data_IF_785444469907
#
_entry.id   IF_785444469907
#
_cell.length_a   1.000
_cell.length_b   1.000
_cell.length_c   1.000
_cell.angle_alpha   90.00
_cell.angle_beta   90.00
_cell.angle_gamma   90.00
#
_symmetry.space_group_name_H-M   'P 1'
#
loop_
_entity.id
_entity.type
_entity.pdbx_description
1 polymer ?
#
# COMPACT_ATOMS: atom_id res chain seq x y z
N UNK A 1 10.60 -3.69 -17.91
CA UNK A 1 10.86 -3.87 -16.22
C UNK A 1 9.40 -3.69 -15.62
N UNK A 2 9.71 -4.89 -14.67
CA UNK A 2 8.00 -4.51 -14.10
C UNK A 2 8.56 -3.10 -12.42
N UNK A 3 7.95 -2.69 -11.80
CA UNK A 3 7.69 -1.95 -10.63
C UNK A 3 6.14 -2.56 -9.81
N UNK A 4 6.76 -3.10 -8.41
CA UNK A 4 5.17 -2.62 -7.67
C UNK A 4 5.89 -2.02 -6.50
N UNK A 5 4.51 -1.15 -6.26
CA UNK A 5 4.25 0.04 -5.30
C UNK A 5 3.58 -0.33 -4.32
N UNK A 6 4.03 -0.34 -3.03
CA UNK A 6 3.12 -0.08 -1.73
C UNK A 6 2.54 0.75 -1.53
N UNK A 7 1.57 1.13 -0.82
CA UNK A 7 1.15 2.25 -0.55
C UNK A 7 0.55 1.59 0.99
N UNK A 8 0.86 2.56 2.02
CA UNK A 8 -0.07 1.88 3.16
C UNK A 8 -0.32 3.69 3.96
N UNK A 9 -1.30 3.26 4.32
CA UNK A 9 -1.95 4.54 5.61
C UNK A 9 -0.49 4.63 6.22
N UNK A 10 -0.25 5.66 6.76
CA UNK A 10 0.69 6.45 7.78
C UNK A 10 0.18 6.00 9.64
N UNK A 11 1.33 6.07 10.30
CA UNK A 11 0.97 5.67 11.45
C UNK A 11 0.20 6.85 12.33
N UNK A 12 -0.59 6.63 13.24
CA UNK A 12 -1.47 7.54 13.52
C UNK A 12 -2.84 7.89 12.52
N UNK A 13 -3.03 7.51 11.00
CA UNK A 13 -3.92 7.16 10.20
C UNK A 13 -5.01 6.05 10.85
N UNK A 14 -6.17 6.40 10.89
CA UNK A 14 -7.32 5.08 11.36
C UNK A 14 -7.63 4.70 10.17
N UNK A 15 -7.55 3.22 10.26
CA UNK A 15 -7.50 2.54 9.52
C UNK A 15 -8.77 1.86 9.60
N UNK A 16 -10.34 2.29 9.14
CA UNK A 16 -11.64 1.72 9.20
C UNK A 16 -11.90 0.35 8.60
N UNK A 17 -11.20 -0.15 7.55
CA UNK A 17 -10.49 -1.02 6.49
C UNK A 17 -10.41 -2.17 7.19
N UNK A 18 -8.98 -1.80 7.56
CA UNK A 18 -8.54 -2.89 8.40
C UNK A 18 -9.11 -3.33 9.73
N UNK A 19 -9.38 -1.83 10.51
CA UNK A 19 -10.41 -2.85 11.86
C UNK A 19 -11.49 -3.60 11.63
N UNK A 20 -11.95 -3.68 10.30
CA UNK A 20 -13.28 -4.48 9.80
C UNK A 20 -12.84 -5.63 9.49
N UNK A 21 -11.69 -6.13 8.83
CA UNK A 21 -11.03 -7.11 8.77
C UNK A 21 -10.64 -7.69 9.70
N UNK A 22 -10.15 -7.50 10.70
CA UNK A 22 -9.89 -7.91 12.04
C UNK A 22 -10.95 -8.21 13.03
N UNK A 23 -12.23 -8.17 12.78
CA UNK A 23 -13.22 -8.26 13.18
C UNK A 23 -13.75 -9.32 12.42
N UNK A 24 -13.55 -9.48 11.30
CA UNK A 24 -14.22 -10.33 10.69
C UNK A 24 -13.08 -11.63 10.82
N UNK A 25 -12.01 -11.16 10.63
CA UNK A 25 -10.83 -13.16 11.32
C UNK A 25 -11.54 -13.29 12.46
N UNK A 26 -11.50 -12.71 12.97
CA UNK A 26 -12.27 -13.05 14.89
C UNK A 26 -13.02 -13.72 14.58
N UNK A 27 -14.37 -13.33 14.13
CA UNK A 27 -15.04 -13.60 13.97
C UNK A 27 -15.49 -15.60 13.47
N UNK A 28 -13.97 -15.47 12.22
CA UNK A 28 -13.90 -16.91 11.55
C UNK A 28 -12.90 -17.90 12.92
N UNK A 29 -12.75 -17.23 13.97
CA UNK A 29 -11.80 -18.25 15.24
C UNK A 29 -10.15 -17.82 14.47
N UNK A 30 -9.83 -17.16 14.15
CA UNK A 30 -8.60 -16.48 14.17
C UNK A 30 -7.88 -15.32 14.92
N UNK A 31 -8.25 -15.84 16.26
CA UNK A 31 -8.03 -15.04 17.48
C UNK A 31 -6.73 -14.41 17.90
N UNK A 32 -5.71 -14.67 17.17
CA UNK A 32 -3.98 -14.44 17.36
C UNK A 32 -3.64 -13.20 16.39
N UNK A 33 -4.87 -12.53 15.51
CA UNK A 33 -4.60 -11.53 15.06
C UNK A 33 -5.12 -10.28 15.68
N UNK A 34 -4.04 -9.60 16.20
CA UNK A 34 -3.88 -8.59 17.13
C UNK A 34 -4.33 -7.54 16.22
N UNK A 35 -4.07 -7.44 14.81
CA UNK A 35 -3.85 -5.61 14.21
C UNK A 35 -3.91 -6.40 12.79
N UNK A 36 -4.46 -5.15 12.04
CA UNK A 36 -4.98 -5.28 10.59
C UNK A 36 -4.69 -3.91 9.67
N UNK A 37 -3.81 -3.65 8.99
CA UNK A 37 -3.71 -2.55 8.61
C UNK A 37 -3.61 -2.78 6.54
N UNK A 38 -4.37 -2.33 6.04
CA UNK A 38 -4.96 -2.16 4.53
C UNK A 38 -3.89 -1.23 3.78
N UNK A 39 -3.36 -1.54 2.85
CA UNK A 39 -3.32 -1.31 2.02
C UNK A 39 -3.04 -1.43 0.47
N UNK A 40 -2.42 -0.85 -0.45
CA UNK A 40 -2.44 -1.14 -2.07
C UNK A 40 -1.14 -1.77 -2.42
N UNK A 41 -1.55 -3.12 -3.72
CA UNK A 41 0.15 -3.04 -3.92
C UNK A 41 -0.16 -2.74 -5.18
N UNK A 42 0.67 -1.56 -6.18
CA UNK A 42 0.20 -1.51 -7.83
C UNK A 42 1.51 -2.16 -8.37
N UNK A 43 1.27 -2.93 -9.43
CA UNK A 43 2.16 -3.18 -10.47
C UNK A 43 2.22 -2.97 -11.70
N UNK A 44 3.32 -2.15 -12.37
CA UNK A 44 3.48 -1.30 -12.94
C UNK A 44 4.21 -2.28 -14.34
N UNK A 45 3.93 -2.20 -15.64
CA UNK A 45 4.64 -3.10 -16.71
C UNK A 45 5.14 -1.84 -17.30
N UNK A 46 6.50 -1.75 -16.78
CA UNK A 46 6.99 -0.49 -17.52
C UNK A 46 8.07 -0.80 -18.74
N UNK A 47 7.61 0.11 -19.84
CA UNK A 47 8.68 0.46 -20.72
C UNK A 47 10.31 0.80 -20.29
N UNK A 48 11.42 0.06 -21.39
CA UNK A 48 12.80 0.24 -21.45
C UNK A 48 12.67 1.90 -21.21
N UNK A 49 14.14 2.14 -20.39
CA UNK A 49 14.32 3.21 -19.95
C UNK A 49 13.44 4.08 -19.11
N UNK A 50 12.22 3.59 -18.32
CA UNK A 50 11.91 4.20 -17.32
C UNK A 50 12.25 4.12 -16.31
N UNK A 51 12.64 5.38 -15.15
CA UNK A 51 13.57 5.52 -14.10
C UNK A 51 12.69 5.46 -12.67
N UNK A 52 13.30 5.18 -11.75
CA UNK A 52 12.78 5.24 -10.63
C UNK A 52 11.65 6.08 -10.22
N UNK A 53 12.44 7.48 -10.61
CA UNK A 53 11.85 8.87 -10.27
C UNK A 53 10.92 9.29 -10.91
N UNK A 54 10.96 8.68 -12.18
CA UNK A 54 9.73 8.64 -13.05
C UNK A 54 8.43 7.81 -12.01
N UNK A 55 8.63 6.49 -11.84
CA UNK A 55 7.59 6.05 -10.88
C UNK A 55 7.51 6.61 -9.26
N UNK A 56 8.45 7.45 -8.45
CA UNK A 56 8.00 8.16 -7.43
C UNK A 56 7.66 9.46 -8.05
N UNK A 57 7.14 10.14 -9.16
CA UNK A 57 6.64 11.08 -9.64
C UNK A 57 5.07 10.57 -9.75
N UNK A 58 5.06 9.07 -10.30
CA UNK A 58 3.57 8.56 -10.35
C UNK A 58 2.69 8.73 -9.07
N UNK A 59 3.89 7.82 -7.87
CA UNK A 59 3.20 8.17 -6.80
C UNK A 59 2.82 9.36 -6.14
N UNK A 60 4.15 10.32 -6.31
CA UNK A 60 3.48 11.76 -5.75
C UNK A 60 2.07 12.28 -5.88
N UNK A 61 1.86 12.08 -7.89
CA UNK A 61 1.08 12.80 -8.35
C UNK A 61 -0.35 12.27 -8.78
N UNK A 62 -0.23 10.80 -7.74
CA UNK A 62 -1.56 9.95 -8.27
C UNK A 62 -1.50 8.39 -7.27
N UNK A 63 -0.39 7.98 -7.23
CA UNK A 63 -0.57 6.33 -6.81
C UNK A 63 -0.92 6.19 -5.58
N UNK A 64 -0.42 7.84 -4.56
CA UNK A 64 -1.07 7.61 -2.88
C UNK A 64 -1.05 8.76 -2.67
N UNK A 65 -2.01 9.03 -2.07
CA UNK A 65 -2.28 10.20 -1.01
C UNK A 65 -0.93 10.67 -0.24
N UNK A 66 -0.29 11.58 -0.93
CA UNK A 66 0.81 11.50 0.68
C UNK A 66 0.92 12.65 1.63
N UNK A 67 -0.50 13.02 1.85
CA UNK A 67 -0.95 13.75 2.93
C UNK A 67 -1.57 12.10 4.52
N UNK A 68 -1.85 11.51 3.50
CA UNK A 68 -2.61 10.09 4.90
C UNK A 68 -1.93 8.89 4.47
N UNK A 69 -1.29 8.64 3.25
CA UNK A 69 -0.32 7.45 3.11
C UNK A 69 1.15 7.98 2.61
N UNK A 70 1.96 6.79 2.60
CA UNK A 70 3.25 6.67 2.86
C UNK A 70 3.52 5.15 2.10
N UNK A 71 4.28 5.59 0.60
CA UNK A 71 5.04 4.46 -0.57
C UNK A 71 6.09 3.91 -0.22
N UNK A 72 6.43 3.00 -0.91
CA UNK A 72 7.70 2.15 -1.44
C UNK A 72 7.66 1.42 -2.69
N UNK A 73 8.70 1.66 -3.41
CA UNK A 73 8.66 1.27 -4.91
C UNK A 73 9.71 0.20 -4.82
N UNK A 74 9.66 -1.09 -5.70
CA UNK A 74 10.92 -2.05 -5.74
C UNK A 74 10.59 -2.20 -7.13
N UNK A 75 11.99 -1.94 -7.64
CA UNK A 75 11.98 -2.52 -8.99
C UNK A 75 12.33 -3.67 -9.63
N UNK A 76 11.90 -4.42 -10.27
CA UNK A 76 12.58 -5.73 -10.62
C UNK A 76 12.44 -5.97 -12.47
#
# INVERSE_FOLDING_TARGET
MKARVHVMLKDGVLDPQGEAVRHALGSLGFEGVAGVRQGKVIELDLAEGTTEDTVREMCERLLANTVIESYSVDLG
#
